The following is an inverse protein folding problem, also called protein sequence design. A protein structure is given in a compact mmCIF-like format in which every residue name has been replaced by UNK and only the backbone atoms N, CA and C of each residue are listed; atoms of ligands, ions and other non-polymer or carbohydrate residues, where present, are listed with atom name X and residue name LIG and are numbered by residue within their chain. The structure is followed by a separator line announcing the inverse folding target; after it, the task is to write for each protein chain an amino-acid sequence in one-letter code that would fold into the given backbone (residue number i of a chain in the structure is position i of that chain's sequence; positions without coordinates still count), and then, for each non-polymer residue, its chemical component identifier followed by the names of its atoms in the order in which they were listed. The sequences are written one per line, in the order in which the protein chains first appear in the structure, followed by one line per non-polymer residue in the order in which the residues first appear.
data_IF_608870837456
#
_entry.id   IF_608870837456
#
_cell.length_a   1.000
_cell.length_b   1.000
_cell.length_c   1.000
_cell.angle_alpha   90.00
_cell.angle_beta   90.00
_cell.angle_gamma   90.00
#
_symmetry.space_group_name_H-M   'P 1'
#
loop_
_entity.id
_entity.type
_entity.pdbx_description
1 polymer ?
#
# COMPACT_ATOMS: atom_id res chain seq x y z
N UNK A 1 12.14 0.43 -4.38
CA UNK A 1 12.39 1.03 -3.45
C UNK A 1 12.52 0.23 -2.11
N UNK A 2 13.60 0.30 -1.62
CA UNK A 2 13.81 -0.50 -0.38
C UNK A 2 14.00 0.49 0.55
N UNK A 3 12.69 -0.09 1.89
CA UNK A 3 12.38 1.04 3.50
C UNK A 3 12.95 0.05 4.00
N UNK A 4 14.86 -0.23 4.48
CA UNK A 4 15.63 -0.85 5.43
C UNK A 4 15.98 -0.04 6.40
N UNK A 5 15.37 1.14 6.71
CA UNK A 5 15.99 1.87 8.17
C UNK A 5 15.38 1.94 8.51
N UNK A 6 15.56 1.70 10.13
CA UNK A 6 14.89 0.86 11.42
C UNK A 6 14.13 2.10 11.98
N UNK A 7 12.70 1.63 12.22
CA UNK A 7 11.65 2.84 12.89
C UNK A 7 11.28 3.37 11.53
N UNK A 8 11.61 2.99 10.28
CA UNK A 8 11.48 3.96 9.46
C UNK A 8 9.96 4.65 9.62
N UNK A 9 9.39 5.96 9.20
CA UNK A 9 7.84 5.91 9.18
C UNK A 9 7.38 6.82 8.21
N UNK A 10 7.16 6.18 6.80
CA UNK A 10 7.11 6.19 5.56
C UNK A 10 5.22 6.25 5.31
N UNK A 11 4.54 7.38 4.06
CA UNK A 11 3.74 7.66 3.78
C UNK A 11 4.07 7.52 2.26
N UNK A 12 3.85 6.36 1.33
CA UNK A 12 3.66 5.96 0.04
C UNK A 12 2.30 6.49 -0.94
N UNK A 13 2.23 7.75 -1.00
CA UNK A 13 0.74 8.70 -1.48
C UNK A 13 1.06 9.03 -3.02
N UNK A 14 0.21 8.45 -3.73
CA UNK A 14 0.38 8.99 -5.23
C UNK A 14 0.94 8.80 -6.20
N UNK A 15 1.80 7.64 -6.06
CA UNK A 15 2.66 7.36 -6.84
C UNK A 15 2.67 6.36 -8.28
N UNK A 16 3.49 6.15 -9.22
CA UNK A 16 3.03 5.62 -10.39
C UNK A 16 4.23 4.62 -10.82
N UNK A 17 4.11 3.20 -10.12
CA UNK A 17 5.14 2.28 -10.17
C UNK A 17 5.04 1.28 -11.18
N UNK A 18 5.67 1.51 -12.17
CA UNK A 18 5.41 0.24 -13.51
C UNK A 18 6.53 -0.18 -14.16
N UNK A 19 6.25 -1.22 -14.85
CA UNK A 19 7.69 -2.23 -15.33
C UNK A 19 8.53 -2.29 -14.60
N UNK A 20 8.07 -2.43 -13.26
CA UNK A 20 9.12 -3.25 -12.18
C UNK A 20 8.72 -4.58 -12.71
N UNK A 21 9.98 -5.40 -11.33
CA UNK A 21 10.31 -6.80 -11.42
C UNK A 21 10.31 -7.07 -9.61
N UNK A 22 9.80 -6.33 -8.90
CA UNK A 22 10.35 -6.90 -8.12
C UNK A 22 10.56 -5.61 -6.35
N UNK A 23 10.21 -5.54 -5.52
CA UNK A 23 10.60 -4.34 -4.49
C UNK A 23 9.82 -3.34 -4.46
N UNK A 24 8.71 -3.23 -4.64
CA UNK A 24 7.77 -1.80 -5.18
C UNK A 24 6.43 -2.04 -3.85
N UNK A 25 6.87 -1.49 -2.70
CA UNK A 25 8.27 -1.70 -2.38
C UNK A 25 9.20 -3.00 -1.62
N UNK A 26 10.08 -3.17 -1.39
CA UNK A 26 10.63 -3.87 -0.21
C UNK A 26 10.66 -3.24 0.97
N UNK A 27 9.89 -3.50 2.50
CA UNK A 27 9.85 -3.22 3.46
C UNK A 27 10.35 -4.17 4.43
N UNK A 28 11.93 -3.82 5.28
CA UNK A 28 12.90 -4.70 5.93
C UNK A 28 13.37 -4.18 7.23
N UNK A 29 13.33 -2.90 7.39
CA UNK A 29 13.62 -1.95 8.49
C UNK A 29 12.85 -2.55 9.65
N UNK A 30 13.59 -3.26 11.02
CA UNK A 30 12.82 -3.12 11.79
C UNK A 30 12.50 -2.11 12.76
N UNK A 31 11.10 -2.49 13.29
CA UNK A 31 10.06 -1.30 13.46
C UNK A 31 9.35 -0.23 12.53
N UNK A 32 9.99 -0.41 10.85
CA UNK A 32 9.35 0.29 9.77
C UNK A 32 7.94 0.51 9.80
N UNK A 33 7.37 1.54 9.47
CA UNK A 33 5.60 1.44 9.39
C UNK A 33 5.53 2.17 7.85
N UNK A 34 4.84 1.27 7.09
CA UNK A 34 4.41 1.96 5.97
C UNK A 34 2.91 2.17 5.69
N UNK A 35 2.45 3.43 5.01
CA UNK A 35 0.90 3.78 4.26
C UNK A 35 1.13 3.28 3.24
N UNK A 36 0.85 2.65 2.57
CA UNK A 36 0.82 2.74 0.83
C UNK A 36 -0.42 2.77 -0.04
N UNK A 37 -0.80 3.73 -0.29
CA UNK A 37 -2.40 4.60 -0.17
C UNK A 37 -2.02 4.97 -2.05
N UNK A 38 -3.38 5.19 -2.50
CA UNK A 38 -3.76 5.96 -3.71
C UNK A 38 -2.47 5.68 -5.07
N UNK A 39 -1.50 5.30 -4.84
CA UNK A 39 -0.86 4.42 -6.18
C UNK A 39 -1.39 3.68 -6.99
N UNK A 40 -0.68 3.92 -8.24
CA UNK A 40 -1.19 3.52 -9.47
C UNK A 40 0.60 2.74 -9.84
N UNK A 41 0.17 1.01 -9.51
CA UNK A 41 0.70 0.01 -9.90
C UNK A 41 0.85 -1.15 -11.67
N UNK A 42 1.65 -1.01 -12.37
CA UNK A 42 1.19 -1.12 -13.22
C UNK A 42 2.32 -1.87 -14.27
N UNK A 43 1.79 -3.20 -14.99
CA UNK A 43 2.41 -3.92 -15.89
C UNK A 43 3.91 -4.12 -14.83
N UNK A 44 3.97 -4.72 -13.49
CA UNK A 44 5.23 -5.15 -12.88
C UNK A 44 5.22 -6.62 -13.17
N UNK A 45 6.39 -7.10 -13.01
CA UNK A 45 7.09 -8.57 -12.79
C UNK A 45 6.79 -9.11 -12.19
N UNK A 46 6.90 -10.57 -12.35
CA UNK A 46 7.73 -10.89 -10.89
C UNK A 46 6.79 -10.77 -9.53
N UNK A 47 6.59 -9.67 -9.00
CA UNK A 47 6.47 -9.74 -7.71
C UNK A 47 6.19 -7.72 -7.38
N UNK A 48 5.45 -7.23 -6.84
CA UNK A 48 5.29 -6.08 -6.04
C UNK A 48 5.89 -6.09 -4.75
N UNK A 49 5.61 -6.51 -3.47
CA UNK A 49 5.28 -6.05 -2.19
C UNK A 49 6.64 -7.26 -1.81
N UNK A 50 7.57 -6.68 -1.34
CA UNK A 50 8.33 -7.57 -0.66
C UNK A 50 7.94 -6.99 1.25
N UNK A 51 7.72 -8.31 1.96
CA UNK A 51 7.57 -7.65 3.79
C UNK A 51 8.15 -8.70 4.61
N UNK A 52 8.64 -8.24 5.51
CA UNK A 52 9.61 -9.09 6.42
C UNK A 52 9.33 -8.85 7.84
N UNK A 53 9.50 -9.87 8.86
CA UNK A 53 9.03 -9.38 10.71
C UNK A 53 9.48 -8.39 10.98
N UNK A 54 9.01 -7.66 11.44
CA UNK A 54 9.17 -6.59 12.29
C UNK A 54 8.41 -5.33 11.78
N UNK A 55 8.24 -5.63 10.36
CA UNK A 55 7.42 -4.23 10.11
C UNK A 55 6.10 -4.17 10.25
N UNK A 56 5.50 -2.65 9.61
CA UNK A 56 4.26 -2.99 9.80
C UNK A 56 3.65 -1.85 8.69
N UNK A 57 2.57 -2.77 7.81
CA UNK A 57 2.61 -2.52 6.56
C UNK A 57 1.06 -2.01 6.30
N UNK A 58 0.03 -0.98 5.57
CA UNK A 58 -1.33 -0.67 5.83
C UNK A 58 -1.37 -0.50 4.28
N UNK A 59 -2.02 -1.06 3.28
CA UNK A 59 -2.28 -1.07 1.96
C UNK A 59 -3.76 -0.80 1.01
N UNK A 60 -4.20 0.22 1.14
CA UNK A 60 -5.64 0.28 0.68
C UNK A 60 -5.90 1.93 -0.07
N UNK A 61 -7.08 1.63 -1.04
CA UNK A 61 -7.19 2.00 -2.35
C UNK A 61 -5.98 2.76 -3.25
N UNK A 62 -5.19 1.30 -3.61
CA UNK A 62 -4.15 1.21 -4.74
C UNK A 62 -4.58 1.10 -5.75
N UNK A 63 -4.61 1.07 -6.98
CA UNK A 63 -4.46 0.04 -8.12
C UNK A 63 -3.66 -0.71 -8.70
N UNK A 64 -4.06 -1.70 -8.78
CA UNK A 64 -2.95 -2.82 -9.41
C UNK A 64 -3.46 -3.35 -11.02
N UNK A 65 -2.74 -3.01 -11.71
CA UNK A 65 -3.21 -3.58 -13.10
C UNK A 65 -1.91 -4.45 -13.78
N UNK A 66 -2.06 -5.83 -14.78
CA UNK A 66 -1.36 -6.49 -15.59
C UNK A 66 0.17 -6.92 -14.22
N UNK A 67 -0.07 -6.77 -13.35
CA UNK A 67 0.82 -7.06 -12.14
C UNK A 67 0.86 -8.96 -11.69
N UNK A 68 2.14 -9.31 -12.31
CA UNK A 68 2.20 -10.83 -11.79
C UNK A 68 1.55 -10.84 -10.12
N UNK A 69 1.50 -10.09 -9.18
CA UNK A 69 0.92 -10.05 -7.93
C UNK A 69 1.48 -11.14 -7.14
N UNK A 70 2.71 -11.66 -6.74
CA UNK A 70 3.34 -12.31 -5.77
C UNK A 70 3.44 -11.10 -4.84
N UNK A 71 2.95 -11.59 -3.39
CA UNK A 71 3.40 -11.01 -2.32
C UNK A 71 5.03 -11.73 -1.69
N UNK A 72 6.20 -11.15 -2.06
CA UNK A 72 7.59 -12.01 -1.77
C UNK A 72 7.98 -11.98 0.03
N UNK A 73 8.50 -12.60 0.32
CA UNK A 73 8.67 -12.43 1.69
C UNK A 73 7.98 -13.02 2.59
N UNK A 74 8.09 -13.54 2.96
CA UNK A 74 7.22 -15.00 3.96
C UNK A 74 7.18 -13.96 5.58
N UNK A 75 6.72 -12.47 5.67
CA UNK A 75 6.70 -11.75 6.87
C UNK A 75 5.69 -10.68 7.49
N UNK A 76 6.49 -10.15 8.32
CA UNK A 76 5.48 -9.30 8.33
C UNK A 76 4.25 -8.95 9.03
N UNK A 77 4.20 -7.63 9.70
CA UNK A 77 2.58 -7.78 10.04
C UNK A 77 1.88 -6.32 9.01
N UNK A 78 1.11 -7.16 8.19
CA UNK A 78 0.54 -6.52 6.66
C UNK A 78 -1.50 -6.27 6.88
N UNK A 79 -1.42 -5.38 7.10
CA UNK A 79 -3.33 -4.90 6.54
C UNK A 79 -3.60 -4.87 4.79
N UNK A 80 -3.57 -5.45 4.42
CA UNK A 80 -3.92 -5.27 2.91
C UNK A 80 -5.42 -4.84 2.45
N UNK A 81 -6.79 -5.01 3.36
CA UNK A 81 -8.09 -4.73 2.99
C UNK A 81 -8.23 -5.75 1.65
N UNK A 82 -8.53 -7.04 2.19
CA UNK A 82 -8.64 -7.60 0.80
C UNK A 82 -10.01 -7.89 0.43
N UNK A 83 -11.18 -7.14 1.53
CA UNK A 83 -12.55 -7.37 1.20
C UNK A 83 -13.38 -6.59 2.36
N UNK A 84 -14.80 -5.81 2.42
CA UNK A 84 -15.30 -5.58 2.34
C UNK A 84 -15.38 -5.46 3.97
N UNK A 85 -15.35 -6.58 4.60
CA UNK A 85 -14.90 -7.11 6.01
C UNK A 85 -14.01 -6.31 6.91
N UNK A 86 -12.76 -6.60 5.80
CA UNK A 86 -12.19 -5.81 6.33
C UNK A 86 -11.73 -4.21 6.03
N UNK A 87 -12.24 -3.96 4.84
CA UNK A 87 -12.46 -2.45 4.78
C UNK A 87 -13.04 -1.44 6.13
N UNK A 88 -14.10 -2.40 6.77
CA UNK A 88 -14.87 -1.73 8.32
C UNK A 88 -14.57 -2.15 9.26
N UNK A 89 -13.17 -3.08 9.34
CA UNK A 89 -12.82 -3.16 10.22
C UNK A 89 -12.05 -2.22 10.52
N UNK A 90 -11.28 -1.50 9.62
CA UNK A 90 -10.25 -0.07 9.93
C UNK A 90 -10.74 0.92 11.02
N UNK A 91 -12.34 0.90 10.76
CA UNK A 91 -13.42 2.06 11.65
C UNK A 91 -12.54 2.15 13.09
N UNK A 92 -12.53 0.80 13.79
CA UNK A 92 -12.40 0.85 15.41
C UNK A 92 -11.07 1.14 15.49
N UNK A 93 -10.24 1.23 14.60
CA UNK A 93 -8.77 1.58 14.65
C UNK A 93 -8.04 2.90 14.22
N UNK A 94 -8.54 3.81 13.35
CA UNK A 94 -8.41 4.46 12.48
C UNK A 94 -9.30 5.61 12.16
N UNK A 95 -10.56 5.61 12.93
CA UNK A 95 -12.26 6.22 12.54
C UNK A 95 -12.93 6.62 11.68
N UNK A 96 -12.19 5.35 10.28
CA UNK A 96 -12.83 5.43 8.87
C UNK A 96 -12.84 3.85 8.75
N UNK A 97 -13.24 3.77 7.17
CA UNK A 97 -13.79 2.69 6.86
C UNK A 97 -12.14 2.17 5.61
N UNK A 98 -11.23 1.41 5.59
CA UNK A 98 -10.24 1.65 4.49
C UNK A 98 -10.91 1.28 3.25
N UNK A 99 -10.40 2.30 2.20
CA UNK A 99 -10.96 1.24 0.72
C UNK A 99 -10.23 0.44 0.38
N UNK A 100 -10.80 -0.31 -0.51
CA UNK A 100 -10.07 -1.26 -1.44
C UNK A 100 -9.33 -1.50 -2.05
N UNK A 101 -8.29 -2.45 -2.68
CA UNK A 101 -7.39 -1.86 -3.29
C UNK A 101 -8.37 -2.39 -4.49
N UNK A 102 -8.01 -1.85 -6.34
CA UNK A 102 -9.00 -2.15 -7.07
C UNK A 102 -7.62 -3.09 -8.08
N UNK A 103 -8.00 -4.71 -8.29
CA UNK A 103 -6.96 -5.23 -8.93
C UNK A 103 -7.88 -6.15 -10.16
N UNK A 104 -6.96 -5.62 -11.17
CA UNK A 104 -7.43 -6.17 -12.89
C UNK A 104 -6.32 -6.89 -13.27
N UNK A 105 -6.42 -7.93 -14.50
CA UNK A 105 -5.89 -8.52 -15.16
C UNK A 105 -4.11 -8.59 -14.39
N UNK A 106 -4.90 -8.84 -13.08
CA UNK A 106 -2.86 -9.53 -12.27
C UNK A 106 -3.79 -10.42 -11.14
N UNK A 107 -2.35 -11.01 -11.00
CA UNK A 107 -2.41 -11.94 -10.19
C UNK A 107 -2.99 -12.14 -8.73
N UNK A 108 -3.24 -13.16 -8.02
CA UNK A 108 -4.15 -13.64 -6.64
C UNK A 108 -3.58 -12.51 -5.81
N UNK A 109 -4.92 -11.37 -5.63
CA UNK A 109 -4.45 -10.55 -4.16
C UNK A 109 -4.78 -11.61 -2.87
N UNK A 110 -3.58 -11.94 -2.48
CA UNK A 110 -3.89 -12.45 -0.55
C UNK A 110 -4.75 -11.59 0.01
N UNK A 111 -5.24 -12.25 0.91
CA UNK A 111 -5.77 -11.99 2.18
C UNK A 111 -4.87 -12.18 3.51
N UNK A 112 -4.33 -10.89 3.73
CA UNK A 112 -3.32 -10.25 4.27
C UNK A 112 -4.25 -9.81 5.67
N UNK A 113 -4.75 -9.87 6.78
CA UNK A 113 -5.44 -9.05 7.77
C UNK A 113 -4.56 -9.36 9.27
N UNK A 114 -3.31 -8.81 9.19
CA UNK A 114 -2.47 -9.12 10.24
C UNK A 114 -3.06 -7.69 11.31
N UNK A 115 -3.66 -7.97 12.64
CA UNK A 115 -4.01 -6.66 13.30
C UNK A 115 -3.36 -6.11 14.21
N UNK A 116 -2.19 -6.42 14.73
CA UNK A 116 -0.68 -5.67 14.78
C UNK A 116 -0.58 -4.29 13.77
N UNK A 117 -0.57 -4.62 12.72
CA UNK A 117 -0.53 -3.31 11.38
C UNK A 117 -1.27 -2.23 11.73
N UNK A 118 -2.72 -2.40 12.25
CA UNK A 118 -3.65 -1.38 12.41
C UNK A 118 -3.79 -0.94 13.74
N UNK A 119 -3.08 -1.52 14.60
CA UNK A 119 -3.19 -1.73 16.14
C UNK A 119 -1.76 -0.86 16.28
N UNK A 120 -0.62 -0.71 15.02
CA UNK A 120 0.33 0.38 15.36
C UNK A 120 0.16 1.60 14.55
N UNK A 121 -0.84 1.35 13.54
CA UNK A 121 -1.14 2.93 12.99
C UNK A 121 -1.94 3.50 14.25
N UNK A 122 -3.17 2.88 14.85
CA UNK A 122 -3.66 3.70 16.15
C UNK A 122 -3.25 4.33 16.97
N UNK A 123 -1.64 4.18 16.85
CA UNK A 123 -1.20 5.03 18.06
C UNK A 123 -0.43 6.50 17.31
N UNK A 124 -0.68 6.66 16.43
CA UNK A 124 -0.40 7.64 15.41
C UNK A 124 -1.47 8.60 15.51
N UNK A 125 -0.98 10.00 15.59
CA UNK A 125 -2.45 11.13 15.47
C UNK A 125 -2.89 10.66 13.93
N UNK A 126 -3.94 10.41 13.36
CA UNK A 126 -4.68 10.98 12.17
C UNK A 126 -4.34 11.85 10.94
N UNK A 127 -3.72 12.84 11.69
CA UNK A 127 -2.77 14.27 11.01
C UNK A 127 -1.83 13.69 10.05
N UNK A 128 -1.53 13.11 10.34
CA UNK A 128 -0.13 12.44 9.86
C UNK A 128 -0.40 10.98 8.78
N UNK A 129 -1.76 10.16 9.07
CA UNK A 129 -2.16 9.48 8.11
C UNK A 129 -2.62 9.80 6.78
N UNK A 130 -2.51 9.53 5.66
CA UNK A 130 -3.67 10.35 4.41
C UNK A 130 -4.86 9.22 4.49
N UNK A 131 -5.99 9.93 4.33
CA UNK A 131 -7.08 9.61 4.05
C UNK A 131 -7.18 9.06 2.59
N UNK A 132 -7.30 8.13 1.88
CA UNK A 132 -7.13 7.52 0.80
C UNK A 132 -8.57 8.40 -0.16
N UNK A 133 -8.44 8.11 -1.33
CA UNK A 133 -9.71 8.67 -1.90
C UNK A 133 -10.32 7.56 -2.26
N UNK A 134 -10.93 7.48 -3.16
CA UNK A 134 -11.48 6.22 -3.85
C UNK A 134 -10.65 5.79 -5.03
N UNK A 135 -10.52 4.23 -5.02
CA UNK A 135 -9.34 3.55 -5.89
C UNK A 135 -10.12 3.71 -7.47
N UNK A 136 -11.60 4.20 -7.39
CA UNK A 136 -11.83 4.65 -9.37
C UNK A 136 -11.37 5.81 -9.76
N UNK A 137 -10.88 6.36 -9.14
CA UNK A 137 -10.18 7.83 -9.37
C UNK A 137 -8.68 7.75 -9.35
N UNK A 138 -7.87 7.12 -8.67
CA UNK A 138 -6.95 7.05 -8.85
C UNK A 138 -5.93 6.79 -9.80
N UNK A 139 -6.52 5.27 -10.87
CA UNK A 139 -5.37 5.23 -12.19
C UNK A 139 -5.05 7.03 -12.71
N UNK A 140 -6.23 7.37 -13.22
CA UNK A 140 -6.47 8.66 -13.51
C UNK A 140 -5.66 9.78 -13.44
N UNK A 141 -5.89 9.87 -11.76
CA UNK A 141 -5.36 11.17 -11.46
C UNK A 141 -3.84 11.31 -11.47
N UNK A 142 -3.11 9.61 -11.50
CA UNK A 142 -1.96 9.20 -11.35
C UNK A 142 -1.49 9.50 -12.29
N UNK A 143 -1.80 8.63 -13.81
CA UNK A 143 -1.13 9.25 -14.91
C UNK A 143 -1.59 10.94 -15.70
N UNK A 144 -2.29 11.67 -15.10
CA UNK A 144 -1.93 12.79 -14.91
C UNK A 144 -0.99 13.72 -14.44
N UNK A 145 -1.14 13.35 -12.99
CA UNK A 145 0.15 13.82 -12.26
C UNK A 145 0.90 12.97 -11.67
N UNK A 146 1.50 11.78 -11.93
CA UNK A 146 2.82 11.69 -11.15
C UNK A 146 3.92 11.85 -12.31
N UNK A 147 5.15 12.48 -11.70
CA UNK A 147 6.09 12.53 -12.34
C UNK A 147 6.39 14.30 -12.42
N UNK A 148 7.93 13.95 -13.33
CA UNK A 148 8.72 15.41 -13.55
C UNK A 148 7.66 16.06 -14.55
N UNK A 149 7.76 17.03 -14.88
CA UNK A 149 6.97 18.29 -15.41
C UNK A 149 5.06 17.78 -15.90
N UNK A 150 4.80 17.72 -13.91
CA UNK A 150 3.21 17.17 -14.02
C UNK A 150 2.72 18.86 -13.24
N UNK A 151 3.23 19.41 -13.09
CA UNK A 151 2.62 20.27 -11.83
C UNK A 151 2.37 21.53 -12.99
N UNK A 152 1.06 21.97 -12.78
CA UNK A 152 0.38 22.86 -13.27
C UNK A 152 0.93 24.31 -12.43
N UNK A 153 1.80 25.37 -12.69
CA UNK A 153 1.66 26.03 -11.76
C UNK A 153 0.62 26.86 -11.75
#
# INVERSE_FOLDING_TARGET
MMIDGPNDLLTLDRNYWHNLSGRAPKISGTGAVAQITNNYMANNADHDFETYDGTYTLIEGNVLEGDTLHFSGEGGNVWNVPDSASSTACASYLGRNCPLNTITNSGTWPSLKVTSALAKFKQYDSSYLVTPTSASVVKASIVANAGIGKIQM
#
